data_IF_771711350617
#
_entry.id   IF_771711350617
#
_cell.length_a   1.000
_cell.length_b   1.000
_cell.length_c   1.000
_cell.angle_alpha   90.00
_cell.angle_beta   90.00
_cell.angle_gamma   90.00
#
_symmetry.space_group_name_H-M   'P 1'
#
loop_
_entity.id
_entity.type
_entity.pdbx_description
1 polymer ?
#
# COMPACT_ATOMS: atom_id res chain seq x y z
N UNK A 1 -16.65 -5.10 -3.90
CA UNK A 1 -15.82 -5.34 -3.04
C UNK A 1 -15.05 -6.18 -3.00
N UNK A 2 -14.20 -7.39 -3.46
CA UNK A 2 -13.61 -8.63 -3.08
C UNK A 2 -12.48 -8.12 -2.07
N UNK A 3 -12.64 -8.44 -0.93
CA UNK A 3 -11.17 -8.28 0.47
C UNK A 3 -11.41 -9.83 0.65
N UNK A 4 -10.44 -10.50 1.29
CA UNK A 4 -10.18 -11.36 2.38
C UNK A 4 -9.66 -11.12 3.46
N UNK A 5 -10.06 -10.92 4.22
CA UNK A 5 -9.60 -10.84 6.09
C UNK A 5 -9.37 -12.14 6.95
N UNK A 6 -8.74 -12.86 7.07
CA UNK A 6 -8.44 -14.21 7.97
C UNK A 6 -7.46 -13.61 9.19
N UNK A 7 -7.61 -14.54 10.19
CA UNK A 7 -6.85 -14.96 10.86
C UNK A 7 -6.31 -15.87 10.40
N UNK A 8 -4.93 -16.18 10.25
CA UNK A 8 -3.71 -17.22 10.06
C UNK A 8 -3.55 -17.63 11.52
N UNK A 9 -3.29 -19.01 11.36
CA UNK A 9 -2.68 -20.03 12.90
C UNK A 9 -1.35 -20.69 12.08
N UNK A 10 -0.02 -20.23 12.29
CA UNK A 10 1.17 -20.99 11.98
C UNK A 10 1.40 -21.68 13.83
N UNK A 11 1.36 -23.23 13.25
CA UNK A 11 1.80 -24.01 14.18
C UNK A 11 1.60 -23.61 15.66
N UNK A 12 0.46 -23.37 15.80
CA UNK A 12 -0.98 -22.95 16.55
C UNK A 12 -0.40 -22.24 17.85
N UNK A 13 1.19 -21.64 17.84
CA UNK A 13 1.50 -20.81 18.92
C UNK A 13 1.51 -19.49 17.69
N UNK A 14 1.68 -18.95 16.58
CA UNK A 14 2.06 -17.68 16.00
C UNK A 14 0.42 -17.47 15.37
N UNK A 15 -0.07 -16.10 15.47
CA UNK A 15 -1.16 -16.01 14.80
C UNK A 15 -0.98 -14.34 13.81
N UNK A 16 -1.57 -14.70 13.11
CA UNK A 16 -1.74 -12.85 11.83
C UNK A 16 -2.68 -12.90 11.31
N UNK A 17 -3.24 -11.59 11.27
CA UNK A 17 -3.84 -10.96 10.63
C UNK A 17 -3.70 -10.84 9.14
N UNK A 18 -4.58 -12.20 8.03
CA UNK A 18 -3.78 -11.74 6.48
C UNK A 18 -4.96 -11.06 5.61
N UNK A 19 -4.91 -10.11 4.81
CA UNK A 19 -5.51 -9.58 4.45
C UNK A 19 -5.05 -9.47 2.72
N UNK A 20 -6.13 -9.46 2.01
CA UNK A 20 -6.13 -9.54 0.31
C UNK A 20 -6.82 -8.35 0.03
N UNK A 21 -6.95 -7.28 -0.70
CA UNK A 21 -7.63 -6.30 -1.52
C UNK A 21 -7.17 -6.21 -2.83
N UNK A 22 -8.46 -5.71 -3.83
CA UNK A 22 -8.26 -5.50 -4.78
C UNK A 22 -9.18 -4.03 -5.07
N UNK A 23 -8.60 -3.04 -4.45
CA UNK A 23 -9.29 -1.66 -5.04
C UNK A 23 -9.78 -1.20 -5.96
N UNK A 24 -10.59 -0.23 -6.30
CA UNK A 24 -11.48 0.18 -6.80
C UNK A 24 -10.26 0.80 -8.23
N UNK A 25 -10.43 0.24 -9.39
CA UNK A 25 -9.51 0.78 -10.85
C UNK A 25 -9.93 2.05 -11.34
N UNK A 26 -10.85 2.56 -11.17
CA UNK A 26 -11.27 3.85 -11.78
C UNK A 26 -10.47 4.60 -11.26
N UNK A 27 -9.39 5.43 -11.66
CA UNK A 27 -8.30 6.31 -11.71
C UNK A 27 -8.78 7.92 -10.83
N UNK A 28 -9.76 7.81 -11.32
CA UNK A 28 -10.59 9.54 -11.00
C UNK A 28 -11.45 9.52 -9.47
N UNK A 29 -11.81 7.92 -8.89
CA UNK A 29 -12.57 7.91 -7.98
C UNK A 29 -11.64 7.82 -6.92
N UNK A 30 -10.75 8.38 -6.33
CA UNK A 30 -9.60 8.70 -5.27
C UNK A 30 -10.17 8.80 -3.79
N UNK A 31 -11.47 9.37 -3.63
CA UNK A 31 -12.85 9.16 -3.18
C UNK A 31 -13.17 7.68 -2.61
N UNK A 32 -13.33 6.84 -3.27
CA UNK A 32 -13.83 5.65 -3.18
C UNK A 32 -12.50 4.73 -2.48
N UNK A 33 -11.17 5.25 -3.25
CA UNK A 33 -10.50 3.86 -3.25
C UNK A 33 -9.66 4.39 -1.69
N UNK A 34 -9.54 5.70 -0.96
CA UNK A 34 -9.48 5.45 0.10
C UNK A 34 -10.12 5.69 1.48
N UNK A 35 -11.55 5.60 1.00
CA UNK A 35 -12.46 5.19 1.66
C UNK A 35 -12.57 3.14 2.07
N UNK A 36 -12.19 2.87 1.00
CA UNK A 36 -11.90 1.46 1.00
C UNK A 36 -10.35 0.60 1.62
N UNK A 37 -9.72 1.71 1.72
CA UNK A 37 -8.79 1.11 1.93
C UNK A 37 -8.83 1.39 3.67
N UNK A 38 -9.63 2.82 4.16
CA UNK A 38 -9.58 3.09 5.37
C UNK A 38 -10.36 1.93 6.25
N UNK A 39 -11.71 1.90 5.64
CA UNK A 39 -12.46 0.88 6.06
C UNK A 39 -11.74 -0.38 6.69
N UNK A 40 -10.77 -0.89 5.54
CA UNK A 40 -10.35 -2.38 5.79
C UNK A 40 -8.95 -2.01 6.92
N UNK A 41 -8.58 -1.36 6.73
CA UNK A 41 -7.31 -0.91 7.72
C UNK A 41 -8.21 -0.99 9.04
N UNK A 42 -9.22 -0.21 9.42
CA UNK A 42 -10.02 -0.14 10.74
C UNK A 42 -10.20 -1.39 11.10
N UNK A 43 -10.97 -2.51 9.78
CA UNK A 43 -11.58 -3.75 10.27
C UNK A 43 -9.87 -4.84 10.62
N UNK A 44 -9.25 -4.69 9.94
CA UNK A 44 -8.03 -5.39 10.14
C UNK A 44 -7.42 -4.86 11.94
N UNK A 45 -7.15 -3.80 11.92
CA UNK A 45 -6.99 -3.61 13.31
C UNK A 45 -7.87 -3.68 14.13
N UNK A 46 -9.48 -4.12 14.21
CA UNK A 46 -10.18 -4.47 15.24
C UNK A 46 -9.84 -6.11 15.37
N UNK A 47 -9.56 -6.58 14.08
CA UNK A 47 -9.19 -7.99 14.52
C UNK A 47 -8.08 -8.06 15.19
N UNK A 48 -7.34 -7.73 14.86
CA UNK A 48 -5.66 -7.57 15.87
C UNK A 48 -5.78 -7.71 16.97
N UNK A 49 -7.11 -6.34 17.59
CA UNK A 49 -6.26 -6.29 18.27
C UNK A 49 -7.50 -7.47 19.45
N UNK A 50 -8.49 -7.87 19.10
CA UNK A 50 -9.19 -8.63 19.45
C UNK A 50 -8.35 -10.38 19.51
N UNK A 51 -6.95 -10.53 18.95
CA UNK A 51 -6.81 -11.57 19.23
C UNK A 51 -5.28 -11.18 19.62
N UNK A 52 -5.04 -9.74 20.71
CA UNK A 52 -3.70 -9.77 21.19
C UNK A 52 -2.79 -9.38 20.50
N UNK A 53 -3.29 -7.99 19.96
CA UNK A 53 -2.06 -7.37 19.04
C UNK A 53 -1.63 -7.93 18.14
N UNK A 54 -1.83 -8.95 17.51
CA UNK A 54 -1.11 -9.95 16.67
C UNK A 54 -1.04 -9.26 15.11
N UNK A 55 -0.11 -9.51 14.51
CA UNK A 55 0.48 -9.04 13.27
C UNK A 55 -0.33 -8.77 12.36
N UNK A 56 -0.42 -7.65 11.58
CA UNK A 56 -1.02 -7.40 10.16
C UNK A 56 -0.69 -7.86 8.83
N UNK A 57 -0.93 -8.43 8.24
CA UNK A 57 -0.05 -8.31 6.86
C UNK A 57 -1.00 -8.05 5.45
N UNK A 58 -1.17 -7.49 4.57
CA UNK A 58 -1.61 -6.74 3.77
C UNK A 58 -1.13 -6.61 2.48
N UNK A 59 -1.80 -7.44 1.87
CA UNK A 59 -1.31 -7.60 0.09
C UNK A 59 -2.47 -7.00 -0.86
N UNK A 60 -2.27 -7.21 -1.86
CA UNK A 60 -3.12 -6.50 -3.12
C UNK A 60 -3.12 -5.58 -4.24
N UNK A 61 -3.70 -5.59 -5.16
CA UNK A 61 -4.11 -4.17 -5.80
C UNK A 61 -4.68 -3.22 -5.37
N UNK A 62 -3.94 -2.25 -4.95
CA UNK A 62 -4.06 -0.85 -4.39
C UNK A 62 -4.77 0.23 -5.55
N UNK A 63 -4.29 -0.14 -7.14
CA UNK A 63 -4.37 0.81 -7.92
C UNK A 63 -4.35 2.06 -7.90
N UNK A 64 -3.22 2.27 -7.13
CA UNK A 64 -2.29 3.73 -7.03
C UNK A 64 -0.31 3.25 -6.91
N UNK A 65 0.25 4.07 -7.57
CA UNK A 65 1.60 4.23 -7.38
C UNK A 65 2.20 5.10 -6.53
N UNK A 66 3.53 4.60 -6.30
CA UNK A 66 4.49 5.14 -5.01
C UNK A 66 4.88 6.21 -5.82
N UNK A 67 5.17 6.12 -7.24
CA UNK A 67 5.76 7.50 -8.37
C UNK A 67 4.70 7.66 -8.97
N UNK A 68 4.61 9.38 -9.38
CA UNK A 68 3.76 8.91 -10.55
C UNK A 68 4.69 8.84 -12.05
N UNK A 69 4.80 7.72 -12.46
CA UNK A 69 5.10 7.60 -13.81
C UNK A 69 4.82 8.30 -14.39
N UNK A 70 5.81 9.37 -15.32
CA UNK A 70 5.20 9.81 -16.51
C UNK A 70 5.66 8.97 -18.05
N UNK A 71 4.82 9.07 -18.86
CA UNK A 71 4.82 7.72 -19.68
C UNK A 71 6.16 7.78 -20.74
N UNK A 72 7.16 7.20 -20.17
CA UNK A 72 8.27 7.27 -20.93
C UNK A 72 9.87 7.76 -20.29
N UNK A 73 9.40 8.50 -19.01
CA UNK A 73 11.03 9.45 -18.23
C UNK A 73 10.87 9.33 -16.83
N UNK A 74 11.48 8.89 -16.43
CA UNK A 74 11.55 8.19 -14.83
C UNK A 74 11.72 9.43 -13.96
N UNK A 75 11.21 10.80 -14.17
CA UNK A 75 11.88 11.78 -13.41
C UNK A 75 10.48 12.20 -12.75
N UNK A 76 10.54 11.40 -11.30
CA UNK A 76 9.62 11.57 -10.33
C UNK A 76 9.06 12.67 -10.18
N UNK A 77 7.58 12.56 -9.43
CA UNK A 77 6.47 13.38 -8.83
C UNK A 77 5.76 12.88 -7.93
N UNK A 78 6.00 13.69 -6.76
CA UNK A 78 5.61 13.00 -5.43
C UNK A 78 4.38 11.93 -5.05
N UNK A 79 4.74 11.08 -4.09
CA UNK A 79 4.09 10.08 -3.58
C UNK A 79 2.25 9.86 -3.65
N UNK A 80 1.68 9.29 -4.58
CA UNK A 80 0.18 9.25 -4.54
C UNK A 80 -0.02 9.42 -2.79
N UNK A 81 -1.23 10.33 -3.38
CA UNK A 81 -1.69 10.22 -1.71
C UNK A 81 -2.05 9.13 -1.02
N UNK A 82 -2.47 8.28 -1.72
CA UNK A 82 -2.87 7.27 -0.77
C UNK A 82 -1.74 6.25 -0.44
N UNK A 83 -0.52 5.84 -1.46
CA UNK A 83 0.29 5.76 -0.57
C UNK A 83 1.10 6.33 0.50
N UNK A 84 1.45 7.59 0.53
CA UNK A 84 0.82 8.79 1.53
C UNK A 84 0.33 8.34 2.51
N UNK A 85 -0.94 8.16 2.87
CA UNK A 85 -1.55 7.75 3.62
C UNK A 85 -1.44 6.14 4.18
N UNK A 86 -1.18 5.03 3.78
CA UNK A 86 -0.41 4.01 4.22
C UNK A 86 0.69 4.52 5.33
N UNK A 87 1.66 5.13 4.32
CA UNK A 87 3.19 5.08 5.12
C UNK A 87 3.29 6.05 6.57
N UNK A 88 2.00 7.06 6.46
CA UNK A 88 1.87 8.38 7.18
C UNK A 88 0.98 7.86 8.53
N UNK A 89 -0.02 7.00 8.28
CA UNK A 89 -1.35 6.86 9.25
C UNK A 89 -2.53 7.72 8.64
N UNK A 90 -2.18 9.05 8.20
CA UNK A 90 -2.80 10.02 7.95
C UNK A 90 -2.66 10.80 6.68
N UNK A 91 -3.68 11.64 6.30
CA UNK A 91 -3.61 12.15 5.28
C UNK A 91 -4.64 13.47 5.21
N UNK A 92 -4.20 14.52 4.81
CA UNK A 92 -5.14 15.94 4.97
C UNK A 92 -5.62 15.88 3.38
N UNK A 93 -6.60 15.27 3.31
CA UNK A 93 -7.53 15.32 1.53
C UNK A 93 -7.38 16.48 1.25
N UNK A 94 -7.62 18.03 1.89
CA UNK A 94 -7.85 19.14 1.66
C UNK A 94 -6.77 19.60 0.78
N UNK A 95 -5.13 19.15 0.52
CA UNK A 95 -4.53 19.14 0.08
C UNK A 95 -4.27 18.49 -1.71
N UNK A 96 -5.21 17.83 -1.81
CA UNK A 96 -5.02 17.19 -3.11
C UNK A 96 -6.38 17.15 -3.95
N UNK A 97 -6.37 17.29 -4.96
CA UNK A 97 -7.67 16.37 -6.03
C UNK A 97 -8.28 15.50 -5.56
N UNK A 98 -9.29 15.08 -5.52
CA UNK A 98 -10.16 13.53 -5.47
C UNK A 98 -9.53 12.49 -6.78
N UNK A 99 -9.98 12.92 -7.62
CA UNK A 99 -8.99 12.78 -8.86
C UNK A 99 -8.01 11.80 -9.03
N UNK A 100 -6.96 12.24 -8.22
CA UNK A 100 -5.41 12.76 -8.50
C UNK A 100 -4.81 11.75 -6.99
N UNK A 101 -5.53 11.65 -6.22
CA UNK A 101 -5.02 10.47 -5.15
C UNK A 101 -4.27 9.34 -5.64
N UNK A 102 -4.76 8.43 -6.48
CA UNK A 102 -3.96 7.32 -7.15
C UNK A 102 -2.48 7.43 -7.59
N UNK A 103 -2.34 9.10 -8.29
CA UNK A 103 -1.40 9.09 -8.81
C UNK A 103 -1.06 8.16 -10.29
N UNK A 104 -3.20 7.57 -10.51
CA UNK A 104 -2.73 6.83 -12.08
C UNK A 104 -3.46 8.06 -12.93
N UNK A 105 -3.71 8.50 -12.97
CA UNK A 105 -4.08 9.43 -13.85
C UNK A 105 -3.26 10.62 -14.31
N UNK A 106 -2.94 10.18 -15.66
CA UNK A 106 -1.90 11.81 -16.14
C UNK A 106 -2.21 12.33 -17.54
N UNK A 107 -3.61 12.70 -17.15
CA UNK A 107 -4.32 13.72 -17.88
C UNK A 107 -3.66 15.48 -17.31
N UNK A 108 -2.66 15.62 -18.71
CA UNK A 108 -1.89 17.12 -17.95
C UNK A 108 -1.41 17.81 -16.74
N UNK A 109 -0.55 17.64 -16.13
CA UNK A 109 0.35 18.25 -15.11
C UNK A 109 0.61 20.02 -16.16
N UNK A 110 -0.15 20.16 -16.57
CA UNK A 110 0.24 21.43 -17.45
C UNK A 110 -0.58 22.66 -16.59
N UNK A 111 -1.93 22.38 -16.07
CA UNK A 111 -3.06 23.66 -15.38
C UNK A 111 -3.53 23.23 -13.80
N UNK A 112 -2.66 21.91 -13.34
CA UNK A 112 -3.34 21.14 -12.04
C UNK A 112 -3.43 22.12 -10.99
N UNK A 113 -2.30 23.63 -10.71
CA UNK A 113 -2.13 24.15 -9.69
C UNK A 113 -3.80 25.62 -9.71
N UNK A 114 -4.81 25.18 -11.00
CA UNK A 114 -5.81 25.88 -11.09
C UNK A 114 -7.05 26.07 -10.50
N UNK A 115 -6.94 24.19 -10.99
CA UNK A 115 -8.40 23.52 -10.28
C UNK A 115 -8.60 22.64 -9.25
N UNK A 116 -8.66 23.43 -7.98
CA UNK A 116 -8.91 22.60 -6.80
C UNK A 116 -10.56 22.36 -6.69
N UNK A 117 -10.63 20.77 -7.70
CA UNK A 117 -12.07 20.16 -7.31
C UNK A 117 -12.54 20.81 -6.06
N UNK A 118 -13.36 21.60 -5.64
CA UNK A 118 -14.34 21.02 -4.19
C UNK A 118 -14.78 19.90 -4.02
N UNK A 119 -14.04 19.40 -2.96
CA UNK A 119 -14.54 18.03 -2.66
C UNK A 119 -16.23 18.22 -1.86
N UNK A 120 -17.03 17.41 -2.16
CA UNK A 120 -18.39 17.52 -1.87
C UNK A 120 -18.41 16.67 -0.39
N UNK A 121 -19.66 16.44 0.27
CA UNK A 121 -19.75 16.04 1.68
C UNK A 121 -20.29 14.49 1.81
N UNK A 122 -20.39 13.84 -0.10
CA UNK A 122 -20.38 12.36 -0.30
C UNK A 122 -18.97 12.02 -0.23
N UNK A 123 -18.06 13.08 -0.88
CA UNK A 123 -17.10 12.74 -1.58
C UNK A 123 -15.88 12.46 -0.37
N UNK A 124 -15.94 13.32 0.66
CA UNK A 124 -15.55 13.80 1.91
C UNK A 124 -16.09 12.47 2.89
N UNK A 125 -17.12 12.21 2.77
CA UNK A 125 -17.46 10.75 3.49
C UNK A 125 -16.94 10.02 3.07
N UNK A 126 -16.80 9.74 1.56
CA UNK A 126 -16.43 8.32 1.34
C UNK A 126 -14.67 7.94 1.66
N UNK A 127 -14.15 9.43 1.92
CA UNK A 127 -12.76 8.79 2.24
C UNK A 127 -11.99 8.94 3.31
N UNK A 128 -12.96 9.67 4.06
CA UNK A 128 -12.62 9.87 6.05
C UNK A 128 -13.41 9.22 6.62
N UNK A 129 -14.57 8.81 6.19
CA UNK A 129 -15.61 8.40 6.81
C UNK A 129 -16.72 9.21 7.34
N UNK A 130 -16.20 10.46 7.64
CA UNK A 130 -17.33 11.39 7.87
C UNK A 130 -17.69 12.67 6.85
N UNK A 131 -18.81 13.36 7.13
CA UNK A 131 -18.97 14.48 6.10
C UNK A 131 -18.26 15.86 6.22
N UNK A 132 -17.46 15.80 7.63
CA UNK A 132 -16.97 17.28 7.61
C UNK A 132 -15.65 17.50 8.40
N UNK A 133 -14.72 16.16 7.88
CA UNK A 133 -13.48 15.72 8.38
C UNK A 133 -13.13 15.77 7.24
N UNK A 134 -11.53 16.79 6.84
CA UNK A 134 -10.85 16.98 6.03
C UNK A 134 -9.38 15.86 6.22
N UNK A 135 -9.16 15.19 7.18
CA UNK A 135 -8.15 14.27 7.62
C UNK A 135 -8.72 13.02 7.68
N UNK A 136 -8.32 11.98 6.88
CA UNK A 136 -8.33 10.32 6.84
C UNK A 136 -7.18 9.99 7.72
N UNK A 137 -7.68 9.26 8.84
CA UNK A 137 -6.67 8.28 9.90
C UNK A 137 -6.78 7.33 9.55
N UNK A 138 -5.42 6.27 10.09
CA UNK A 138 -6.04 4.38 10.58
C UNK A 138 -4.82 4.56 11.59
N UNK A 139 -5.56 3.03 11.93
CA UNK A 139 -4.50 3.09 13.59
C UNK A 139 -2.95 1.89 13.24
N UNK A 140 -2.91 1.37 11.78
CA UNK A 140 -2.05 0.53 11.61
C UNK A 140 -0.49 1.18 11.32
N UNK A 141 0.29 0.78 11.77
CA UNK A 141 1.81 1.30 11.57
C UNK A 141 2.31 0.87 10.45
N UNK A 142 2.09 0.52 9.63
CA UNK A 142 2.11 -0.02 8.28
C UNK A 142 4.09 -0.10 7.90
N UNK A 143 4.60 -0.47 7.00
CA UNK A 143 5.58 -1.18 6.20
C UNK A 143 5.71 -1.70 5.12
N UNK A 144 6.17 -1.13 4.46
CA UNK A 144 6.38 -1.65 2.91
C UNK A 144 7.32 -2.62 2.54
N UNK A 145 6.89 -4.00 2.62
CA UNK A 145 7.86 -5.06 2.70
C UNK A 145 9.09 -4.78 1.50
N UNK A 146 9.11 -4.43 0.10
CA UNK A 146 9.71 -3.80 -0.68
C UNK A 146 10.47 -2.68 0.10
N UNK A 147 9.97 -1.52 0.10
CA UNK A 147 10.40 -0.62 0.59
C UNK A 147 11.40 -0.35 1.90
N UNK A 148 11.44 -1.73 2.60
CA UNK A 148 12.07 -1.31 4.30
C UNK A 148 13.52 -2.28 3.18
N UNK A 149 13.66 -2.98 2.32
CA UNK A 149 14.55 -3.28 2.11
C UNK A 149 15.78 -2.92 0.88
N UNK A 150 16.68 -3.00 0.71
CA UNK A 150 17.66 -2.67 -0.13
C UNK A 150 17.38 -2.93 -1.16
N UNK A 151 16.87 -2.83 -2.46
CA UNK A 151 16.57 -3.44 -3.71
C UNK A 151 18.13 -3.17 -4.91
N UNK A 152 17.91 -3.59 -5.72
CA UNK A 152 18.61 -3.38 -7.24
C UNK A 152 18.20 -2.26 -7.87
N UNK A 153 18.56 -0.96 -7.95
CA UNK A 153 18.78 0.46 -8.99
C UNK A 153 17.84 0.52 -10.12
N UNK A 154 18.19 -0.26 -10.97
CA UNK A 154 17.69 -1.15 -11.84
C UNK A 154 15.82 -1.72 -11.91
N UNK A 155 15.59 -1.80 -11.20
CA UNK A 155 14.29 -2.33 -10.62
C UNK A 155 13.34 -1.82 -9.92
N UNK A 156 13.98 -1.18 -9.22
CA UNK A 156 13.66 -0.21 -8.03
C UNK A 156 13.59 1.58 -8.34
N UNK A 157 12.35 2.36 -8.13
CA UNK A 157 12.08 3.27 -7.71
C UNK A 157 12.77 4.18 -6.55
N UNK A 158 12.27 5.26 -6.47
CA UNK A 158 12.65 6.42 -5.01
C UNK A 158 12.40 5.76 -3.79
N UNK A 159 11.27 5.04 -3.50
CA UNK A 159 10.84 4.71 -2.53
C UNK A 159 11.41 3.22 -1.90
N UNK A 160 12.57 2.72 -2.99
CA UNK A 160 12.47 1.13 -2.66
C UNK A 160 11.45 0.31 -3.20
N UNK A 161 10.51 0.92 -3.89
CA UNK A 161 9.38 -0.18 -4.73
C UNK A 161 10.19 -0.81 -5.84
N UNK A 162 9.43 -1.84 -6.36
CA UNK A 162 9.24 -1.97 -7.33
C UNK A 162 9.09 -0.84 -8.75
N UNK A 163 9.60 -0.81 -9.85
CA UNK A 163 9.19 0.12 -10.59
C UNK A 163 8.17 0.09 -11.62
N UNK A 164 7.73 -1.46 -11.50
CA UNK A 164 6.27 -1.97 -12.07
C UNK A 164 6.01 -3.36 -11.09
N UNK A 165 4.79 -3.30 -10.68
CA UNK A 165 4.23 -4.67 -10.60
C UNK A 165 3.40 -4.89 -11.93
N UNK A 166 2.68 -3.62 -12.25
CA UNK A 166 1.93 -4.02 -13.59
C UNK A 166 2.86 -3.27 -15.17
N UNK A 167 2.02 -4.44 -16.47
CA UNK A 167 2.80 -3.37 -17.24
C UNK A 167 1.18 -4.36 -18.36
N UNK A 168 1.35 -3.54 -18.96
CA UNK A 168 0.34 -3.22 -20.29
C UNK A 168 0.47 -2.27 -21.66
N UNK A 169 -0.37 -2.04 -22.53
CA UNK A 169 -0.47 -1.33 -23.60
C UNK A 169 -0.34 0.61 -22.87
N UNK A 170 -1.12 0.47 -21.92
CA UNK A 170 -1.25 1.55 -21.63
C UNK A 170 -0.61 1.72 -20.11
N UNK A 171 -0.32 1.26 -19.16
CA UNK A 171 0.19 1.46 -17.98
C UNK A 171 1.14 0.44 -17.96
N UNK A 172 2.62 1.03 -17.27
CA UNK A 172 3.88 0.53 -16.69
C UNK A 172 3.97 0.99 -15.21
N UNK A 173 3.94 0.64 -14.01
CA UNK A 173 4.18 0.98 -12.72
C UNK A 173 3.55 -0.03 -11.48
N UNK A 174 3.83 0.46 -10.29
CA UNK A 174 3.45 -0.64 -9.33
C UNK A 174 2.35 0.28 -8.73
N UNK A 175 1.13 -0.93 -8.66
CA UNK A 175 0.42 -1.11 -8.15
C UNK A 175 -0.27 -1.97 -6.96
N UNK A 176 0.52 -3.39 -6.82
CA UNK A 176 0.58 -4.22 -5.92
C UNK A 176 1.48 -3.95 -4.93
N UNK A 177 1.10 -4.28 -3.76
CA UNK A 177 1.69 -4.34 -2.41
C UNK A 177 1.77 -5.24 -1.78
N UNK A 178 2.82 -5.28 -0.58
CA UNK A 178 3.04 -6.04 0.54
C UNK A 178 3.08 -5.40 1.45
N UNK A 179 2.30 -4.98 2.73
CA UNK A 179 2.70 -4.24 3.64
C UNK A 179 2.62 -4.72 5.23
N UNK A 180 2.71 -4.78 6.32
CA UNK A 180 3.25 -5.48 7.15
C UNK A 180 3.53 -4.96 8.94
N UNK A 181 2.85 -5.00 9.63
CA UNK A 181 3.05 -4.23 10.90
C UNK A 181 4.05 -5.08 11.84
N UNK A 182 4.59 -4.03 12.84
CA UNK A 182 5.27 -4.57 13.94
C UNK A 182 4.75 -6.14 14.55
N UNK A 183 5.79 -6.64 15.06
CA UNK A 183 5.62 -8.52 15.63
C UNK A 183 5.85 -9.13 14.11
N UNK A 184 6.60 -8.88 12.91
CA UNK A 184 6.87 -9.04 11.67
C UNK A 184 8.16 -8.55 11.44
N UNK A 185 9.23 -9.28 11.00
CA UNK A 185 10.36 -8.47 10.24
C UNK A 185 10.24 -8.99 8.50
N UNK A 186 10.38 -8.66 8.01
CA UNK A 186 10.60 -8.76 6.56
C UNK A 186 11.99 -8.94 5.77
N UNK A 187 12.06 -10.64 5.52
CA UNK A 187 13.80 -10.93 5.77
C UNK A 187 14.32 -10.70 4.19
N UNK A 188 13.38 -10.65 3.49
CA UNK A 188 13.20 -11.00 1.53
C UNK A 188 12.51 -10.99 1.34
N UNK A 189 12.43 -10.01 -0.42
CA UNK A 189 11.69 -10.10 -0.73
C UNK A 189 11.95 -10.76 -2.53
N UNK A 190 11.27 -11.22 -3.47
CA UNK A 190 11.54 -11.77 -4.91
C UNK A 190 11.48 -9.93 -5.52
N UNK A 191 12.08 -9.97 -6.10
CA UNK A 191 12.88 -8.55 -7.07
C UNK A 191 11.81 -8.88 -8.23
N UNK A 192 11.34 -7.71 -9.13
CA UNK A 192 10.79 -7.98 -10.37
C UNK A 192 11.95 -8.08 -11.11
N UNK A 193 11.21 -7.98 -12.45
CA UNK A 193 11.86 -8.28 -13.75
C UNK A 193 12.55 -6.39 -13.91
N UNK A 194 13.83 -6.63 -14.39
CA UNK A 194 14.49 -4.90 -14.94
C UNK A 194 13.49 -4.32 -16.24
N UNK A 195 13.84 -3.17 -15.73
CA UNK A 195 12.32 -2.21 -16.51
C UNK A 195 13.20 -2.30 -18.00
N UNK A 196 14.27 -2.84 -18.68
CA UNK A 196 14.60 -2.66 -19.60
C UNK A 196 13.71 -4.28 -20.49
N UNK A 197 14.02 -5.05 -19.41
CA UNK A 197 13.54 -6.50 -19.69
C UNK A 197 11.74 -6.00 -20.22
N UNK A 198 11.27 -5.76 -19.14
CA UNK A 198 9.91 -5.58 -19.05
C UNK A 198 9.55 -4.58 -20.56
N UNK A 199 9.85 -3.73 -20.82
CA UNK A 199 9.98 -3.05 -21.98
C UNK A 199 9.72 -3.34 -23.07
N UNK A 200 11.10 -4.25 -23.12
CA UNK A 200 11.08 -5.39 -24.45
C UNK A 200 9.75 -6.72 -24.70
N UNK A 201 9.04 -6.78 -23.83
CA UNK A 201 7.85 -7.73 -23.85
C UNK A 201 6.77 -6.97 -24.39
N UNK A 202 6.86 -5.23 -24.57
CA UNK A 202 5.71 -4.37 -25.34
C UNK A 202 4.50 -4.41 -24.36
N UNK A 203 4.27 -5.51 -23.85
CA UNK A 203 3.23 -5.78 -22.68
C UNK A 203 3.10 -6.97 -22.18
N UNK A 204 1.97 -7.05 -20.84
CA UNK A 204 1.81 -8.35 -20.65
C UNK A 204 0.65 -8.22 -20.95
N UNK A 205 -0.11 -10.02 -20.84
CA UNK A 205 0.23 -11.16 -20.36
C UNK A 205 1.53 -11.47 -21.76
N UNK A 206 2.15 -12.64 -21.74
CA UNK A 206 2.84 -12.94 -23.39
C UNK A 206 2.43 -14.42 -23.60
N UNK A 207 3.54 -14.95 -24.13
CA UNK A 207 3.21 -16.55 -24.53
C UNK A 207 3.99 -16.88 -22.52
N UNK A 208 4.85 -16.82 -22.22
CA UNK A 208 5.80 -16.60 -21.28
C UNK A 208 4.88 -16.47 -19.69
N UNK A 209 4.13 -15.20 -19.89
CA UNK A 209 3.53 -14.75 -18.91
C UNK A 209 2.13 -14.51 -19.12
N UNK A 210 1.55 -15.46 -18.20
CA UNK A 210 0.10 -15.25 -18.27
C UNK A 210 -0.81 -14.34 -17.56
N UNK A 211 -0.30 -13.41 -17.08
CA UNK A 211 -0.83 -12.38 -16.25
C UNK A 211 -0.20 -10.56 -16.93
N UNK A 212 -1.57 -9.95 -16.57
CA UNK A 212 -0.98 -8.07 -16.90
C UNK A 212 -0.01 -7.88 -15.59
N UNK A 213 0.18 -8.52 -14.38
CA UNK A 213 0.73 -8.12 -13.18
C UNK A 213 1.92 -9.57 -13.05
N UNK A 214 3.01 -8.80 -12.19
CA UNK A 214 3.85 -9.45 -12.00
C UNK A 214 3.72 -9.98 -10.66
N UNK A 215 3.85 -11.51 -10.28
CA UNK A 215 3.95 -11.67 -8.71
C UNK A 215 4.98 -11.29 -7.82
N UNK A 216 3.97 -10.42 -6.48
CA UNK A 216 4.94 -10.10 -5.79
C UNK A 216 5.13 -10.73 -4.09
N UNK A 217 6.27 -11.10 -4.00
CA UNK A 217 6.42 -12.33 -2.61
C UNK A 217 7.44 -11.57 -1.77
N UNK A 218 7.09 -11.91 -0.47
CA UNK A 218 7.70 -11.63 0.95
C UNK A 218 8.31 -12.68 1.61
N UNK A 219 9.29 -12.89 2.11
CA UNK A 219 9.60 -13.99 3.16
C UNK A 219 9.30 -12.80 4.91
N UNK A 220 8.81 -12.99 5.39
CA UNK A 220 8.31 -12.77 7.03
C UNK A 220 8.59 -13.60 8.09
N UNK A 221 9.83 -13.13 9.16
CA UNK A 221 9.35 -13.84 10.27
C UNK A 221 8.88 -13.24 11.93
N UNK A 222 8.75 -13.57 12.46
CA UNK A 222 7.78 -13.82 13.86
C UNK A 222 8.92 -12.85 14.42
N UNK A 223 9.07 -11.56 15.34
CA UNK A 223 9.87 -11.18 16.31
C UNK A 223 9.51 -11.24 17.51
N UNK A 224 10.26 -11.73 18.10
CA UNK A 224 9.65 -12.16 19.76
C UNK A 224 9.49 -10.86 20.46
N UNK A 225 8.29 -10.78 20.97
CA UNK A 225 7.85 -9.52 22.25
C UNK A 225 9.34 -9.52 23.65
N UNK A 226 9.81 -8.47 23.17
CA UNK A 226 10.71 -7.89 24.17
C UNK A 226 9.48 -7.96 25.90
N UNK A 227 9.54 -9.29 26.12
CA UNK A 227 8.81 -9.09 27.26
C UNK A 227 9.49 -8.44 28.61
N UNK A 228 9.11 -7.09 29.14
CA UNK A 228 9.40 -6.53 30.34
C UNK A 228 9.95 -7.16 31.05
N UNK A 229 11.05 -7.61 31.50
CA UNK A 229 11.39 -8.11 32.59
C UNK A 229 11.57 -7.41 33.94
N UNK A 230 10.52 -6.67 34.01
CA UNK A 230 10.09 -5.80 35.29
C UNK A 230 8.99 -6.27 36.36
N UNK A 231 9.47 -7.33 36.64
CA UNK A 231 8.86 -7.65 38.79
C UNK A 231 9.71 -8.52 38.89
N UNK A 232 10.51 -8.76 39.52
CA UNK A 232 11.11 -9.13 40.76
C UNK A 232 12.68 -8.66 41.49
N UNK A 233 12.23 -7.25 42.16
CA UNK A 233 13.31 -7.00 42.94
C UNK A 233 11.93 -6.07 43.34
N UNK A 234 11.42 -6.56 44.55
CA UNK A 234 11.00 -5.54 46.26
C UNK A 234 10.07 -6.45 46.94
N UNK A 235 10.80 -7.95 47.36
CA UNK A 235 10.55 -8.31 48.22
C UNK A 235 11.89 -8.89 49.35
N UNK A 236 12.51 -7.94 49.89
CA UNK A 236 13.74 -8.38 50.84
C UNK A 236 14.71 -7.12 51.12
N UNK A 237 14.24 -6.61 52.28
CA UNK A 237 14.71 -5.16 52.81
C UNK A 237 14.34 -4.87 54.35
#
# INVERSE_FOLDING_TARGET
MCHFLEVKSLNGTYKLVLWNIHVLFNPKRGDVKLGQIRMLLERANALAEKWDEIPVVLAGDFNSTPDVCFAGDFNSTPDSAIYKFLSTMKLNISLYDRRQLSGLDSSEFGLYKLCRHQWNDEEVRNATGYSNVMVSEHPLKLCSSYAMLKGNLNNRGLHGEPLATSFHKKFLGTVDYLWYTPGLECSRVLDTFPIGVLRRTRGLPTREIGSDHLPVVAEFAFTESVEDESEEEDASG
#
